data_IF_764229253583
#
_entry.id   IF_764229253583
#
_cell.length_a   1.000
_cell.length_b   1.000
_cell.length_c   1.000
_cell.angle_alpha   90.00
_cell.angle_beta   90.00
_cell.angle_gamma   90.00
#
_symmetry.space_group_name_H-M   'P 1'
#
loop_
_entity.id
_entity.type
_entity.pdbx_description
1 polymer ?
#
# COMPACT_ATOMS: atom_id res chain seq x y z
N UNK A 1 -8.14 -3.43 -4.86
CA UNK A 1 -8.66 -2.10 -5.34
C UNK A 1 -9.76 -2.06 -6.20
N UNK A 2 -11.01 -1.55 -5.80
CA UNK A 2 -12.02 -1.48 -6.88
C UNK A 2 -11.67 -0.47 -8.12
N UNK A 3 -12.00 -0.36 -9.26
CA UNK A 3 -11.98 0.24 -10.32
C UNK A 3 -12.29 1.46 -9.62
N UNK A 4 -13.36 2.02 -9.22
CA UNK A 4 -13.52 3.40 -8.75
C UNK A 4 -12.61 4.29 -7.95
N UNK A 5 -11.84 3.15 -7.40
CA UNK A 5 -10.79 3.66 -6.42
C UNK A 5 -9.22 4.33 -7.12
N UNK A 6 -9.23 3.04 -7.72
CA UNK A 6 -8.31 2.69 -9.02
C UNK A 6 -8.08 4.32 -9.32
N UNK A 7 -8.91 4.52 -10.13
CA UNK A 7 -9.18 5.83 -11.30
C UNK A 7 -8.68 6.80 -10.08
N UNK A 8 -9.41 6.77 -9.03
CA UNK A 8 -9.61 7.93 -8.07
C UNK A 8 -7.75 8.31 -7.84
N UNK A 9 -7.28 7.14 -7.71
CA UNK A 9 -5.50 7.63 -7.21
C UNK A 9 -5.04 7.53 -8.78
N UNK A 10 -5.31 7.28 -9.89
CA UNK A 10 -4.65 7.36 -10.80
C UNK A 10 -4.70 8.86 -11.46
N UNK A 11 -5.68 9.70 -11.19
CA UNK A 11 -6.35 11.14 -11.65
C UNK A 11 -5.87 11.97 -10.83
N UNK A 12 -4.86 12.01 -9.45
CA UNK A 12 -5.17 12.93 -8.68
C UNK A 12 -3.82 12.45 -8.00
N UNK A 13 -2.58 13.18 -8.64
CA UNK A 13 -1.29 13.07 -8.17
C UNK A 13 -0.73 13.74 -6.75
N UNK A 14 -1.71 14.23 -6.30
CA UNK A 14 -1.43 15.34 -5.15
C UNK A 14 -1.77 14.09 -3.89
N UNK A 15 -2.47 13.11 -4.27
CA UNK A 15 -3.00 11.85 -2.93
C UNK A 15 -1.87 10.67 -3.48
N UNK A 16 -1.29 10.60 -4.78
CA UNK A 16 -0.65 9.25 -5.13
C UNK A 16 0.66 10.14 -4.00
N UNK A 17 1.44 11.19 -4.24
CA UNK A 17 2.45 11.91 -3.52
C UNK A 17 2.11 11.57 -2.16
N UNK A 18 1.17 11.70 -1.28
CA UNK A 18 1.01 11.98 0.03
C UNK A 18 0.15 10.43 0.31
N UNK A 19 -0.11 9.16 -0.60
CA UNK A 19 0.06 7.90 -0.43
C UNK A 19 1.63 7.14 -0.27
N UNK A 20 2.34 7.74 -0.86
CA UNK A 20 3.51 7.25 -1.38
C UNK A 20 3.98 7.72 0.18
N UNK A 21 3.92 8.80 0.98
CA UNK A 21 4.95 9.29 1.62
C UNK A 21 4.34 8.88 2.83
N UNK A 22 2.80 8.32 2.86
CA UNK A 22 2.39 7.52 4.18
C UNK A 22 2.46 5.88 3.96
N UNK A 23 3.17 5.50 2.76
CA UNK A 23 3.29 4.34 3.13
C UNK A 23 5.01 4.20 3.35
N UNK A 24 5.74 5.19 3.18
CA UNK A 24 6.98 5.29 3.68
C UNK A 24 7.13 5.42 5.04
N UNK A 25 5.97 6.25 5.65
CA UNK A 25 6.36 6.04 7.12
C UNK A 25 5.84 5.34 8.02
N UNK A 26 4.97 4.08 7.00
CA UNK A 26 4.41 2.89 7.57
C UNK A 26 5.93 2.04 7.47
N UNK A 27 6.52 1.88 6.79
CA UNK A 27 7.81 1.44 6.40
C UNK A 27 8.93 1.73 7.35
N UNK A 28 8.82 2.76 8.04
CA UNK A 28 9.63 3.34 9.06
C UNK A 28 10.54 2.65 9.75
N UNK A 29 11.93 2.41 10.28
CA UNK A 29 12.45 1.04 10.64
C UNK A 29 13.03 -0.01 9.65
N UNK A 30 11.79 -0.66 8.88
CA UNK A 30 12.26 -1.49 8.16
C UNK A 30 13.28 -1.72 6.89
N UNK A 31 13.79 -0.86 7.22
CA UNK A 31 14.75 -0.67 5.94
C UNK A 31 14.36 -0.36 4.39
N UNK A 32 13.61 -0.08 4.27
CA UNK A 32 12.65 0.03 2.87
C UNK A 32 11.91 1.48 2.78
N UNK A 33 11.96 1.18 1.43
CA UNK A 33 11.31 2.55 0.66
C UNK A 33 10.63 2.61 -0.53
N UNK A 34 9.37 2.82 -0.36
CA UNK A 34 8.91 3.40 -2.02
C UNK A 34 9.45 4.24 -2.79
N UNK A 35 9.59 4.04 -3.69
CA UNK A 35 10.10 5.36 -4.76
C UNK A 35 9.14 4.83 -6.05
N UNK A 36 8.91 6.05 -6.59
CA UNK A 36 7.89 5.64 -7.76
C UNK A 36 8.70 7.02 -8.90
N UNK A 37 8.85 7.02 -9.86
CA UNK A 37 8.60 8.21 -11.33
C UNK A 37 8.14 9.05 -11.07
N UNK A 38 7.65 9.72 -10.45
CA UNK A 38 6.10 10.65 -10.38
C UNK A 38 4.78 11.06 -11.72
N UNK A 39 5.22 9.94 -12.65
CA UNK A 39 4.21 9.72 -13.34
C UNK A 39 3.18 9.09 -13.19
N UNK A 40 1.71 9.99 -12.64
CA UNK A 40 0.71 9.49 -12.07
C UNK A 40 0.06 8.22 -13.26
N UNK A 41 0.61 8.04 -14.27
CA UNK A 41 -0.49 7.01 -15.05
C UNK A 41 0.56 5.83 -14.91
N UNK A 42 1.55 5.38 -14.40
CA UNK A 42 2.44 4.55 -14.23
C UNK A 42 1.98 4.05 -12.82
N UNK A 43 2.01 5.24 -11.73
CA UNK A 43 2.44 5.29 -10.37
C UNK A 43 1.92 4.02 -9.85
N UNK A 44 0.47 3.65 -9.75
CA UNK A 44 -0.33 2.39 -9.37
C UNK A 44 0.57 1.02 -9.93
N UNK A 45 0.88 0.80 -11.17
CA UNK A 45 1.71 -0.34 -11.33
C UNK A 45 3.27 -0.22 -10.58
N UNK A 46 4.29 0.84 -10.48
CA UNK A 46 5.30 0.93 -10.03
C UNK A 46 4.85 0.58 -8.53
N UNK A 47 4.23 1.23 -8.09
CA UNK A 47 4.19 0.83 -6.65
C UNK A 47 3.65 0.06 -6.18
N UNK A 48 2.68 -1.45 -6.54
CA UNK A 48 2.91 -2.36 -7.05
C UNK A 48 3.48 -3.43 -7.04
N UNK A 49 4.37 -3.13 -7.77
CA UNK A 49 5.80 -3.85 -7.92
C UNK A 49 6.48 -3.11 -7.00
N UNK A 50 6.86 -2.50 -6.44
CA UNK A 50 7.47 -2.26 -5.54
C UNK A 50 7.62 -2.83 -4.04
N UNK A 51 5.97 -2.64 -3.80
CA UNK A 51 5.25 -3.43 -2.58
C UNK A 51 5.35 -4.23 -2.68
N UNK A 52 4.91 -5.42 -3.67
CA UNK A 52 5.05 -6.89 -3.74
C UNK A 52 7.02 -7.15 -3.46
N UNK A 53 8.02 -6.48 -4.26
CA UNK A 53 9.58 -6.72 -3.62
C UNK A 53 9.47 -6.67 -2.17
N UNK A 54 9.28 -5.25 -1.63
CA UNK A 54 9.27 -5.27 -0.16
C UNK A 54 8.63 -6.32 0.77
N UNK A 55 7.06 -6.99 0.53
CA UNK A 55 6.85 -7.68 1.00
C UNK A 55 7.45 -8.85 0.86
N UNK A 56 8.18 -9.81 0.30
CA UNK A 56 8.90 -10.70 0.03
C UNK A 56 10.16 -10.82 0.77
N UNK A 57 10.82 -9.14 0.65
CA UNK A 57 12.02 -9.22 1.35
C UNK A 57 11.59 -9.60 3.06
N UNK A 58 10.53 -8.49 3.24
CA UNK A 58 9.90 -8.12 4.84
C UNK A 58 9.80 -9.57 5.21
N UNK A 59 9.00 -10.64 4.77
CA UNK A 59 8.41 -11.97 4.99
C UNK A 59 9.22 -12.54 5.92
N UNK A 60 10.89 -12.39 5.41
CA UNK A 60 12.18 -13.25 5.83
C UNK A 60 12.10 -12.77 7.69
N UNK A 61 11.52 -11.64 7.78
CA UNK A 61 11.31 -11.70 9.33
C UNK A 61 9.60 -11.27 9.57
N UNK A 62 9.32 -12.25 10.44
CA UNK A 62 7.93 -12.08 10.78
C UNK A 62 7.80 -11.17 11.79
N UNK A 63 8.50 -10.62 12.23
CA UNK A 63 8.95 -9.16 13.81
C UNK A 63 8.29 -8.47 12.89
N UNK A 64 9.00 -7.99 11.95
CA UNK A 64 9.36 -6.74 10.76
C UNK A 64 8.12 -6.73 9.98
N UNK A 65 7.47 -8.16 9.93
CA UNK A 65 5.85 -7.73 8.96
C UNK A 65 5.10 -7.42 9.33
N UNK A 66 4.95 -8.17 10.74
CA UNK A 66 3.53 -7.84 11.62
C UNK A 66 3.77 -6.95 12.42
N UNK A 67 4.73 -6.19 12.38
CA UNK A 67 5.11 -4.60 12.99
C UNK A 67 4.34 -3.40 12.01
N UNK A 68 4.94 -3.59 10.71
CA UNK A 68 4.73 -2.94 9.14
C UNK A 68 2.71 -3.32 8.97
N UNK A 69 2.34 -4.56 9.23
CA UNK A 69 0.62 -4.64 8.69
C UNK A 69 0.33 -3.65 10.11
N UNK A 70 0.69 -4.22 11.17
CA UNK A 70 -0.08 -3.69 12.49
C UNK A 70 0.02 -1.80 12.29
N UNK A 71 0.62 -1.36 11.45
CA UNK A 71 0.56 -0.04 10.91
C UNK A 71 -0.24 0.54 10.21
N UNK A 72 -0.41 -0.01 8.91
CA UNK A 72 -1.08 0.00 7.49
C UNK A 72 -2.63 -0.50 8.27
N UNK A 73 -3.07 -1.05 9.23
CA UNK A 73 -3.95 -1.19 9.89
C UNK A 73 -5.32 -1.51 8.60
N UNK A 74 -4.75 -3.24 8.40
CA UNK A 74 -5.26 -4.05 7.84
C UNK A 74 -6.37 -4.82 8.51
N UNK A 75 -7.99 -4.79 8.16
CA UNK A 75 -8.87 -5.47 9.28
C UNK A 75 -8.76 -6.97 9.48
N UNK A 76 -8.75 -7.38 10.02
CA UNK A 76 -8.43 -8.70 10.22
C UNK A 76 -9.11 -9.75 9.62
N UNK A 77 -10.23 -9.17 8.82
CA UNK A 77 -11.44 -10.26 7.75
C UNK A 77 -10.78 -10.19 6.37
N UNK A 78 -10.07 -8.82 6.42
CA UNK A 78 -9.43 -8.59 5.17
C UNK A 78 -8.29 -9.28 4.65
N UNK A 79 -7.54 -9.58 5.74
CA UNK A 79 -6.16 -10.49 6.22
C UNK A 79 -6.08 -11.81 5.77
N UNK A 80 -7.41 -12.83 6.33
CA UNK A 80 -7.77 -13.59 6.32
C UNK A 80 -8.39 -14.26 5.04
N UNK A 81 -8.92 -13.26 3.98
CA UNK A 81 -9.03 -13.11 2.87
C UNK A 81 -7.74 -13.24 1.62
N UNK A 82 -6.96 -12.42 1.65
CA UNK A 82 -5.44 -11.76 1.19
C UNK A 82 -5.12 -13.33 1.52
N UNK A 83 -4.90 -14.04 2.75
CA UNK A 83 -4.17 -15.15 2.88
C UNK A 83 -4.66 -16.67 2.39
N UNK A 84 -5.84 -16.38 1.38
CA UNK A 84 -6.26 -17.33 0.81
C UNK A 84 -6.62 -17.09 -1.16
N UNK A 85 -5.53 -16.14 -1.60
CA UNK A 85 -5.67 -15.89 -2.82
C UNK A 85 -4.52 -16.37 -3.17
N UNK A 86 -4.36 -17.28 -4.84
CA UNK A 86 -3.77 -17.58 -5.28
C UNK A 86 -2.31 -17.05 -5.18
N UNK A 87 -2.20 -15.63 -4.84
CA UNK A 87 -1.16 -14.95 -5.42
C UNK A 87 -1.42 -14.05 -3.94
N UNK A 88 -1.09 -14.08 -2.93
CA UNK A 88 -1.25 -13.66 -1.35
C UNK A 88 -0.38 -12.28 -1.92
N UNK A 89 1.15 -12.06 -1.81
CA UNK A 89 1.61 -11.17 -2.09
C UNK A 89 1.32 -10.41 -3.09
N UNK A 90 0.89 -10.41 -3.89
CA UNK A 90 0.16 -9.27 -4.91
C UNK A 90 -1.33 -9.25 -4.48
N UNK A 91 -2.33 -9.84 -3.59
CA UNK A 91 -3.34 -9.37 -3.02
C UNK A 91 -2.94 -8.44 -1.93
N UNK A 92 -1.83 -8.97 -1.12
CA UNK A 92 -1.38 -8.08 0.06
C UNK A 92 -1.10 -6.52 -0.29
N UNK A 93 -0.10 -6.51 -1.53
CA UNK A 93 0.50 -5.03 -2.04
C UNK A 93 -0.97 -4.51 -2.45
N UNK A 94 -1.98 -5.13 -3.03
CA UNK A 94 -2.84 -4.18 -3.17
C UNK A 94 -3.88 -3.84 -1.77
N UNK A 95 -3.70 -4.53 -1.11
CA UNK A 95 -4.49 -4.18 0.25
C UNK A 95 -4.34 -3.45 0.88
N UNK A 96 -2.45 -3.03 0.81
CA UNK A 96 -2.19 -2.06 1.77
C UNK A 96 -2.18 -1.30 0.98
N UNK A 97 -1.62 -0.86 -0.29
CA UNK A 97 -1.97 0.30 -1.01
C UNK A 97 -3.51 1.00 -0.98
N UNK A 98 -4.59 0.27 -1.31
CA UNK A 98 -5.99 0.39 -1.16
C UNK A 98 -6.24 1.55 0.60
N UNK A 99 -5.81 0.56 1.82
CA UNK A 99 -6.00 1.08 2.69
C UNK A 99 -5.22 2.58 2.89
N UNK A 100 -4.24 2.57 2.49
CA UNK A 100 -3.27 3.64 2.99
C UNK A 100 -3.82 4.94 1.80
N UNK A 101 -4.51 4.64 0.75
CA UNK A 101 -4.93 5.42 -0.32
C UNK A 101 -6.27 5.75 -0.02
N UNK A 102 -7.36 5.33 0.76
CA UNK A 102 -8.15 5.55 1.50
C UNK A 102 -8.08 6.44 2.76
N UNK A 103 -7.02 6.22 3.62
CA UNK A 103 -6.70 6.94 5.01
C UNK A 103 -6.60 8.30 3.98
N UNK A 104 -5.51 8.69 3.19
CA UNK A 104 -5.50 9.90 2.64
C UNK A 104 -6.65 10.74 2.43
N UNK A 105 -7.84 10.04 1.43
CA UNK A 105 -8.59 10.31 0.96
C UNK A 105 -9.96 10.85 2.06
N UNK A 106 -9.99 10.27 3.25
CA UNK A 106 -10.45 10.64 4.32
C UNK A 106 -10.12 12.32 5.09
N UNK A 107 -8.86 11.86 5.15
CA UNK A 107 -7.76 13.07 5.86
C UNK A 107 -8.44 14.30 4.99
N UNK A 108 -7.55 14.20 3.98
CA UNK A 108 -8.45 15.15 2.58
C UNK A 108 -9.80 16.03 3.10
N UNK A 109 -10.75 14.62 2.75
CA UNK A 109 -12.44 15.21 3.17
C UNK A 109 -12.65 15.65 4.16
N UNK A 110 -12.03 15.72 5.14
CA UNK A 110 -12.62 16.53 6.27
C UNK A 110 -12.58 18.36 5.76
N UNK A 111 -12.87 19.00 5.52
CA UNK A 111 -14.17 20.42 5.13
C UNK A 111 -14.36 20.86 6.65
#
# INVERSE_FOLDING_TARGET
MNDTTLKQFGENEKYIVQTVKQLNKDLSGTGFEILWSGNAQTAHQEIIFRLTEIIQMIRKSPILFNAWIYRVDIPEKSMRRILQQTDETLAMAHAILERTFIKIMFRNAKI
#
